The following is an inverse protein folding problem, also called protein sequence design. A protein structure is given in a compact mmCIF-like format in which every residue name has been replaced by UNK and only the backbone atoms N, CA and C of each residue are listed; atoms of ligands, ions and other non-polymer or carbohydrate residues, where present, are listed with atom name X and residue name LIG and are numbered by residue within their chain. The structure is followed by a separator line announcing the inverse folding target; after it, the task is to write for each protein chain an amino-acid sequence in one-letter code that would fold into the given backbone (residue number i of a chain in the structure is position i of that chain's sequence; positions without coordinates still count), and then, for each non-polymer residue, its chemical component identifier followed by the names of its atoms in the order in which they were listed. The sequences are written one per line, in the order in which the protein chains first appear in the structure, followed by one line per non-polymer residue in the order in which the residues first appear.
data_IF_845154121830
#
_entry.id   IF_845154121830
#
_cell.length_a   1.000
_cell.length_b   1.000
_cell.length_c   1.000
_cell.angle_alpha   90.00
_cell.angle_beta   90.00
_cell.angle_gamma   90.00
#
_symmetry.space_group_name_H-M   'P 1'
#
loop_
_entity.id
_entity.type
_entity.pdbx_description
1 polymer ?
#
# COMPACT_ATOMS: atom_id res chain seq x y z
N UNK A 1 -21.76 36.84 4.61
CA UNK A 1 -20.71 36.79 4.72
C UNK A 1 -20.10 35.52 4.28
N UNK A 2 -19.46 35.38 3.13
CA UNK A 2 -18.64 34.23 2.68
C UNK A 2 -18.48 33.26 3.39
N UNK A 3 -18.56 32.23 3.84
CA UNK A 3 -17.89 31.25 4.50
C UNK A 3 -16.32 30.97 3.59
N UNK A 4 -15.62 31.57 3.85
CA UNK A 4 -14.37 31.36 3.36
C UNK A 4 -14.22 29.43 3.59
N UNK A 5 -13.79 28.42 2.26
CA UNK A 5 -13.71 27.04 2.70
C UNK A 5 -12.45 26.72 1.77
N UNK A 6 -11.84 25.35 1.86
CA UNK A 6 -10.51 25.23 0.84
C UNK A 6 -11.38 24.04 0.19
N UNK A 7 -11.46 24.05 -1.20
CA UNK A 7 -11.34 22.88 -2.12
C UNK A 7 -10.67 22.32 -2.65
N UNK A 8 -10.11 20.80 -2.55
CA UNK A 8 -9.08 19.92 -3.41
C UNK A 8 -10.08 19.09 -3.96
N UNK A 9 -9.67 19.60 -5.32
CA UNK A 9 -10.00 18.57 -6.33
C UNK A 9 -9.27 17.49 -7.15
N UNK A 10 -9.84 16.38 -7.02
CA UNK A 10 -8.75 15.15 -7.38
C UNK A 10 -9.69 14.41 -9.08
N UNK A 11 -9.01 14.16 -9.86
CA UNK A 11 -9.74 13.64 -11.37
C UNK A 11 -9.65 12.22 -11.19
N UNK A 12 -10.42 11.56 -11.18
CA UNK A 12 -10.37 10.18 -11.52
C UNK A 12 -10.94 9.40 -12.41
N UNK A 13 -9.97 8.86 -13.24
CA UNK A 13 -10.15 7.72 -14.47
C UNK A 13 -10.90 6.31 -14.41
N UNK A 14 -11.12 5.94 -12.94
CA UNK A 14 -11.74 4.72 -12.75
C UNK A 14 -12.80 4.36 -13.51
N UNK A 15 -13.32 3.03 -13.33
CA UNK A 15 -14.44 2.82 -14.03
C UNK A 15 -15.28 2.53 -13.04
N UNK A 16 -15.40 3.06 -11.53
CA UNK A 16 -16.37 3.10 -10.72
C UNK A 16 -16.15 4.09 -9.43
N UNK A 17 -16.64 4.13 -8.78
CA UNK A 17 -16.69 5.31 -7.68
C UNK A 17 -16.93 4.45 -6.89
N UNK A 18 -15.99 5.48 -5.48
CA UNK A 18 -16.37 4.89 -4.00
C UNK A 18 -17.34 4.65 -3.69
N UNK A 19 -17.79 3.62 -2.77
CA UNK A 19 -18.90 3.30 -2.29
C UNK A 19 -18.60 2.61 -0.56
N UNK A 20 -19.75 2.58 -0.12
CA UNK A 20 -19.93 2.16 1.59
C UNK A 20 -18.61 3.15 2.43
N UNK A 21 -17.92 2.17 3.06
CA UNK A 21 -16.27 2.35 3.80
C UNK A 21 -15.52 3.02 3.17
N UNK A 22 -15.44 2.99 1.76
CA UNK A 22 -14.11 3.70 0.82
C UNK A 22 -14.33 5.27 0.93
N UNK A 23 -15.96 5.81 1.15
CA UNK A 23 -16.21 7.08 1.54
C UNK A 23 -16.11 7.17 2.37
N UNK A 24 -16.00 6.55 3.71
CA UNK A 24 -16.11 6.93 4.83
C UNK A 24 -14.99 7.12 5.91
N UNK A 25 -13.99 6.51 4.80
CA UNK A 25 -12.13 5.86 5.40
C UNK A 25 -11.80 5.47 4.74
N UNK A 26 -11.23 7.21 3.38
CA UNK A 26 -10.56 7.58 2.06
C UNK A 26 -9.62 8.01 2.77
N UNK A 27 -8.18 6.93 2.28
CA UNK A 27 -6.87 7.80 3.35
C UNK A 27 -6.48 8.70 2.37
N UNK A 28 -6.67 8.66 1.13
CA UNK A 28 -6.42 9.47 0.26
C UNK A 28 -6.93 11.36 0.34
N UNK A 29 -8.49 11.18 0.74
CA UNK A 29 -8.97 12.08 1.41
C UNK A 29 -8.86 13.08 2.69
N UNK A 30 -8.66 11.57 3.48
CA UNK A 30 -8.09 12.14 5.12
C UNK A 30 -6.70 13.13 4.75
N UNK A 31 -5.77 12.04 4.07
CA UNK A 31 -4.38 13.08 3.35
C UNK A 31 -4.52 14.12 3.11
N UNK A 32 -5.23 14.20 1.92
CA UNK A 32 -5.56 15.79 1.64
C UNK A 32 -6.22 16.63 3.18
N UNK A 33 -6.84 16.23 3.50
CA UNK A 33 -7.87 17.18 4.36
C UNK A 33 -6.57 17.49 5.63
N UNK A 34 -5.72 16.65 5.70
CA UNK A 34 -4.89 16.54 7.03
C UNK A 34 -3.99 17.82 6.27
N UNK A 35 -3.45 17.29 5.41
CA UNK A 35 -2.40 18.35 4.87
C UNK A 35 -2.90 19.80 4.66
N UNK A 36 -4.12 19.92 4.17
CA UNK A 36 -5.00 21.37 4.11
C UNK A 36 -4.91 21.64 5.16
N UNK A 37 -5.04 21.58 6.40
CA UNK A 37 -5.15 21.35 7.35
C UNK A 37 -3.97 22.32 8.41
N UNK A 38 -2.89 21.68 7.85
CA UNK A 38 -1.65 22.39 8.15
C UNK A 38 -1.09 23.25 7.66
N UNK A 39 -1.61 23.37 5.99
CA UNK A 39 -0.89 24.40 5.64
C UNK A 39 -1.86 25.47 5.34
N UNK A 40 -2.95 25.05 5.61
CA UNK A 40 -4.13 26.47 5.57
C UNK A 40 -5.16 26.36 6.83
N UNK A 41 -4.64 26.63 7.77
CA UNK A 41 -5.41 26.82 9.24
C UNK A 41 -5.97 27.42 9.45
N UNK A 42 -6.48 28.42 8.83
CA UNK A 42 -6.94 29.70 9.08
C UNK A 42 -9.11 29.13 8.46
N UNK A 43 -8.56 28.42 7.31
CA UNK A 43 -9.59 27.72 6.46
C UNK A 43 -10.01 26.36 7.01
N UNK A 44 -11.27 26.55 8.02
CA UNK A 44 -11.80 25.41 9.13
C UNK A 44 -12.52 24.71 8.32
N UNK A 45 -13.11 25.32 7.02
CA UNK A 45 -13.96 23.90 6.27
C UNK A 45 -13.25 23.71 5.24
N UNK A 46 -13.07 22.14 4.66
CA UNK A 46 -12.02 21.76 3.89
C UNK A 46 -13.10 20.69 3.24
N UNK A 47 -12.88 20.65 2.20
CA UNK A 47 -13.68 19.28 1.44
C UNK A 47 -12.99 19.09 -0.44
N UNK A 48 -12.40 17.82 0.09
CA UNK A 48 -12.30 17.02 -1.02
C UNK A 48 -13.08 16.72 -2.12
N UNK A 49 -13.19 16.69 -3.21
CA UNK A 49 -14.09 16.58 -4.35
C UNK A 49 -13.38 15.84 -5.41
N UNK A 50 -13.87 13.93 -5.52
CA UNK A 50 -13.37 13.79 -6.42
C UNK A 50 -14.01 13.76 -7.65
N UNK A 51 -13.26 13.63 -8.81
CA UNK A 51 -14.16 14.07 -10.13
C UNK A 51 -14.26 12.75 -11.09
N UNK A 52 -14.94 11.91 -11.35
CA UNK A 52 -15.15 11.33 -12.24
C UNK A 52 -15.01 11.18 -13.39
N UNK A 53 -14.23 11.00 -14.26
CA UNK A 53 -14.54 11.70 -15.63
C UNK A 53 -15.39 10.51 -16.71
N UNK A 54 -15.27 9.17 -16.25
CA UNK A 54 -16.30 8.21 -17.00
C UNK A 54 -17.68 8.36 -16.35
N UNK A 55 -17.89 9.08 -15.94
CA UNK A 55 -19.54 9.83 -15.17
C UNK A 55 -20.25 10.96 -15.30
N UNK A 56 -20.26 11.65 -16.50
CA UNK A 56 -20.65 12.42 -17.07
C UNK A 56 -21.60 13.13 -16.44
N UNK A 57 -23.06 12.68 -16.38
CA UNK A 57 -24.27 12.74 -15.47
C UNK A 57 -23.85 13.07 -14.27
N UNK A 58 -22.85 12.43 -13.41
CA UNK A 58 -22.60 12.75 -11.83
C UNK A 58 -21.49 12.29 -11.67
N UNK A 59 -20.38 13.38 -11.61
CA UNK A 59 -18.56 13.13 -11.69
C UNK A 59 -18.58 13.19 -10.41
N UNK A 60 -19.02 13.87 -9.61
CA UNK A 60 -18.50 14.94 -8.58
C UNK A 60 -19.00 13.60 -7.04
N UNK A 61 -17.98 13.13 -5.91
CA UNK A 61 -17.93 12.99 -5.07
C UNK A 61 -17.46 13.79 -4.11
N UNK A 62 -17.91 14.20 -2.68
CA UNK A 62 -17.69 15.08 -2.49
C UNK A 62 -17.38 14.45 -0.54
N UNK A 63 -16.09 14.51 0.17
CA UNK A 63 -15.87 14.45 1.11
C UNK A 63 -15.65 15.55 2.29
N UNK A 64 -15.99 15.74 3.48
CA UNK A 64 -15.04 16.37 4.30
C UNK A 64 -15.27 15.43 5.61
N UNK A 65 -14.09 15.91 6.83
CA UNK A 65 -13.83 15.54 7.67
C UNK A 65 -13.65 16.19 8.81
N UNK A 66 -14.25 15.68 9.90
CA UNK A 66 -14.11 16.50 11.52
C UNK A 66 -12.72 16.36 11.73
N UNK A 67 -12.37 17.45 12.33
CA UNK A 67 -11.07 17.91 13.15
C UNK A 67 -10.85 16.60 13.68
N UNK A 68 -11.98 15.67 14.65
CA UNK A 68 -11.63 14.77 15.47
C UNK A 68 -11.17 13.84 14.46
N UNK A 69 -12.03 13.45 13.68
CA UNK A 69 -11.17 12.28 12.40
C UNK A 69 -9.77 12.38 11.68
N UNK A 70 -9.56 13.98 11.63
CA UNK A 70 -9.00 13.83 11.46
C UNK A 70 -7.12 14.01 12.25
N UNK A 71 -7.70 13.88 13.32
CA UNK A 71 -6.55 13.98 15.03
C UNK A 71 -6.45 12.10 14.95
N UNK A 72 -7.36 11.18 14.75
CA UNK A 72 -7.03 10.02 14.97
C UNK A 72 -6.60 9.53 13.79
N UNK A 73 -6.76 9.67 12.90
CA UNK A 73 -6.31 9.53 11.71
C UNK A 73 -4.49 9.85 11.28
N UNK A 74 -4.37 11.03 11.84
CA UNK A 74 -2.37 11.55 12.37
C UNK A 74 -2.00 10.79 13.23
N UNK A 75 -2.59 9.84 14.29
CA UNK A 75 -2.40 8.58 15.54
C UNK A 75 -2.09 7.68 14.22
N UNK A 76 -2.69 7.38 13.65
CA UNK A 76 -2.64 6.10 12.79
C UNK A 76 -1.77 6.78 12.01
N UNK A 77 -1.65 7.51 11.00
CA UNK A 77 -0.58 7.78 10.30
C UNK A 77 0.86 7.94 11.09
N UNK A 78 1.27 7.84 12.51
CA UNK A 78 2.36 8.05 13.28
C UNK A 78 2.50 6.62 13.69
N UNK A 79 1.62 5.40 14.08
CA UNK A 79 1.85 4.15 14.22
C UNK A 79 2.54 3.57 13.16
N UNK A 80 1.73 3.81 11.97
CA UNK A 80 2.23 2.73 10.40
C UNK A 80 4.13 3.54 10.24
N UNK A 81 3.65 4.72 10.77
CA UNK A 81 5.44 5.16 10.25
C UNK A 81 6.10 4.40 10.99
N UNK A 82 5.90 4.55 12.71
CA UNK A 82 6.83 3.75 13.78
C UNK A 82 7.12 2.51 13.44
N UNK A 83 5.97 1.64 12.47
CA UNK A 83 5.93 0.44 12.34
C UNK A 83 6.94 0.30 10.86
N UNK A 84 7.05 1.31 10.11
CA UNK A 84 7.78 0.50 8.79
C UNK A 84 9.60 1.12 8.94
N UNK A 85 10.16 1.99 10.29
CA UNK A 85 10.94 2.92 10.90
C UNK A 85 11.76 1.78 11.81
N UNK A 86 10.63 1.16 12.17
CA UNK A 86 11.43 -0.54 13.08
C UNK A 86 11.47 -1.66 12.26
N UNK A 87 10.89 -1.31 11.20
CA UNK A 87 11.24 -2.84 10.14
C UNK A 87 12.75 -3.30 10.33
N UNK A 88 12.15 -4.55 10.45
CA UNK A 88 13.77 -5.27 11.05
C UNK A 88 13.56 -6.53 9.54
N UNK A 89 14.01 -7.22 8.63
CA UNK A 89 13.76 -7.65 7.26
C UNK A 89 14.43 -8.91 8.09
N UNK A 90 15.32 -9.33 8.95
CA UNK A 90 15.26 -10.09 9.38
C UNK A 90 14.61 -11.03 10.31
N UNK A 91 13.67 -10.09 11.41
CA UNK A 91 12.56 -10.76 11.82
C UNK A 91 11.35 -10.70 11.49
N UNK A 92 11.54 -10.30 9.78
CA UNK A 92 10.38 -9.74 8.70
C UNK A 92 9.22 -11.28 9.03
N UNK A 93 9.70 -11.92 9.23
CA UNK A 93 8.71 -13.55 9.00
C UNK A 93 8.31 -14.19 10.09
N UNK A 94 8.70 -13.97 11.00
CA UNK A 94 8.08 -14.20 12.62
C UNK A 94 6.81 -12.80 13.00
N UNK A 95 7.44 -11.36 12.92
CA UNK A 95 6.89 -10.28 13.32
C UNK A 95 5.45 -10.03 12.44
N UNK A 96 5.65 -10.04 10.99
CA UNK A 96 4.83 -9.39 10.18
C UNK A 96 3.83 -10.94 9.77
N UNK A 97 2.40 -10.68 10.13
CA UNK A 97 1.62 -11.55 9.80
C UNK A 97 1.52 -11.62 8.67
N UNK A 98 1.34 -13.09 7.87
CA UNK A 98 1.24 -13.54 6.15
C UNK A 98 -0.56 -13.11 6.14
N UNK A 99 -0.78 -12.01 4.85
CA UNK A 99 -1.71 -11.42 4.88
C UNK A 99 -2.62 -12.78 4.20
N UNK A 100 -3.15 -13.93 4.80
CA UNK A 100 -4.50 -14.78 4.61
C UNK A 100 -5.53 -14.07 3.53
N UNK A 101 -5.85 -13.16 4.11
CA UNK A 101 -6.73 -12.90 3.66
C UNK A 101 -7.24 -11.98 1.89
N UNK A 102 -5.86 -11.96 1.85
CA UNK A 102 -5.42 -11.38 0.50
C UNK A 102 -4.68 -12.47 -0.34
N UNK A 103 -4.40 -13.58 -0.33
CA UNK A 103 -4.34 -14.58 -1.30
C UNK A 103 -4.65 -14.53 -2.55
N UNK A 104 -5.45 -13.88 -2.85
CA UNK A 104 -5.72 -13.24 -4.36
C UNK A 104 -4.85 -12.53 -5.20
N UNK A 105 -4.09 -11.62 -4.31
CA UNK A 105 -2.97 -11.36 -4.37
C UNK A 105 -1.67 -12.08 -4.87
N UNK A 106 -1.43 -13.04 -4.74
CA UNK A 106 -0.64 -14.23 -4.85
C UNK A 106 -0.96 -14.98 -6.79
N UNK A 107 -1.99 -14.85 -6.41
CA UNK A 107 -2.24 -15.65 -8.36
C UNK A 107 -2.82 -16.70 -8.13
N UNK A 108 -2.93 -17.80 -8.70
CA UNK A 108 -2.97 -16.89 -10.09
C UNK A 108 -4.35 -16.44 -10.40
N UNK A 109 -4.18 -15.13 -10.75
CA UNK A 109 -5.23 -14.59 -10.88
C UNK A 109 -5.93 -15.19 -12.60
N UNK A 110 -7.30 -14.71 -12.77
CA UNK A 110 -7.99 -14.63 -13.69
C UNK A 110 -7.41 -14.23 -15.12
N UNK A 111 -6.60 -13.02 -15.25
CA UNK A 111 -5.68 -12.84 -16.21
C UNK A 111 -4.50 -13.39 -16.19
N UNK A 112 -4.30 -14.24 -15.29
CA UNK A 112 -3.31 -15.36 -15.62
C UNK A 112 -1.60 -14.93 -14.60
N UNK A 113 -1.93 -13.66 -13.89
CA UNK A 113 -0.86 -12.87 -12.95
C UNK A 113 -0.74 -13.99 -11.84
N UNK A 114 0.81 -14.49 -11.86
CA UNK A 114 1.22 -14.79 -10.35
C UNK A 114 1.92 -14.25 -9.89
N UNK A 115 2.50 -13.75 -8.40
CA UNK A 115 3.24 -13.18 -8.36
C UNK A 115 4.75 -13.45 -8.16
N UNK A 116 5.60 -12.59 -8.30
CA UNK A 116 6.76 -13.30 -8.85
C UNK A 116 7.69 -13.90 -7.98
N UNK A 117 7.35 -13.43 -6.52
CA UNK A 117 7.92 -14.21 -5.13
C UNK A 117 7.61 -15.16 -4.85
N UNK A 118 6.07 -15.86 -6.07
CA UNK A 118 5.92 -16.72 -5.47
C UNK A 118 6.44 -18.41 -5.69
N UNK A 119 7.61 -18.24 -6.55
CA UNK A 119 8.36 -19.54 -6.60
C UNK A 119 9.92 -18.91 -6.25
N UNK A 120 10.95 -20.04 -5.89
CA UNK A 120 12.40 -19.79 -5.73
C UNK A 120 12.72 -19.25 -7.21
N UNK A 121 13.64 -18.34 -7.21
CA UNK A 121 14.37 -18.28 -8.37
C UNK A 121 16.16 -17.46 -7.71
N UNK A 122 17.24 -17.52 -9.09
CA UNK A 122 18.61 -16.81 -8.84
C UNK A 122 18.35 -15.55 -9.49
N UNK A 123 19.41 -14.83 -8.69
CA UNK A 123 19.15 -13.05 -8.68
C UNK A 123 20.79 -12.82 -8.52
N UNK A 124 21.18 -11.61 -9.45
CA UNK A 124 22.31 -11.22 -8.90
C UNK A 124 22.43 -9.79 -8.59
N UNK A 125 23.28 -9.71 -7.83
CA UNK A 125 23.60 -8.30 -6.37
C UNK A 125 24.33 -7.56 -6.88
N UNK A 126 24.15 -6.63 -7.59
CA UNK A 126 25.64 -5.49 -7.54
C UNK A 126 26.34 -5.15 -6.15
N UNK A 127 27.39 -5.10 -6.04
CA UNK A 127 27.65 -4.64 -4.66
C UNK A 127 29.11 -3.44 -5.03
N UNK A 128 29.28 -2.77 -3.86
CA UNK A 128 30.12 -1.39 -4.30
C UNK A 128 31.40 -2.23 -3.16
N UNK A 129 32.45 -1.39 -3.14
CA UNK A 129 33.67 -2.02 -2.57
C UNK A 129 33.58 -2.26 -0.76
N UNK A 130 32.74 -1.62 -0.31
CA UNK A 130 32.11 -1.90 0.98
C UNK A 130 31.28 -3.35 1.63
N UNK A 131 31.15 -3.92 0.31
CA UNK A 131 29.96 -4.78 0.09
C UNK A 131 28.50 -4.80 0.39
N UNK A 132 28.25 -3.15 0.21
CA UNK A 132 27.07 -2.65 0.18
C UNK A 132 26.20 -3.46 -1.43
N UNK A 133 24.75 -3.19 -1.15
CA UNK A 133 23.80 -3.91 -2.58
C UNK A 133 23.76 -2.18 -2.72
N UNK A 134 24.26 -2.57 -4.29
CA UNK A 134 23.55 -0.98 -5.38
C UNK A 134 22.83 -1.68 -6.01
N UNK A 135 22.04 -2.60 -6.85
CA UNK A 135 21.39 -2.86 -7.75
C UNK A 135 20.76 -4.73 -7.29
N UNK A 136 19.76 -4.77 -7.97
CA UNK A 136 19.48 -6.11 -8.16
C UNK A 136 18.87 -6.21 -9.38
N UNK A 137 19.43 -7.24 -10.14
CA UNK A 137 18.55 -7.51 -11.75
C UNK A 137 18.19 -9.27 -11.67
N UNK A 138 17.46 -9.69 -12.58
CA UNK A 138 17.45 -11.31 -13.00
C UNK A 138 18.37 -11.78 -13.68
N UNK A 139 19.03 -11.21 -14.43
CA UNK A 139 20.49 -11.57 -14.97
C UNK A 139 21.33 -10.87 -15.26
N UNK A 140 22.13 -11.21 -15.55
CA UNK A 140 23.82 -10.42 -15.11
C UNK A 140 24.25 -10.15 -16.24
N UNK A 141 23.88 -8.35 -16.34
CA UNK A 141 23.43 -7.48 -17.01
C UNK A 141 24.52 -7.01 -16.59
N UNK A 142 25.35 -6.25 -15.55
CA UNK A 142 25.63 -5.39 -14.86
C UNK A 142 27.19 -4.78 -15.90
N UNK A 143 27.57 -3.67 -16.23
CA UNK A 143 28.50 -3.33 -16.37
C UNK A 143 29.63 -2.81 -15.02
N UNK A 144 30.62 -3.63 -14.59
CA UNK A 144 31.24 -3.51 -13.47
C UNK A 144 32.13 -2.20 -13.53
N UNK A 145 32.16 -1.24 -12.75
CA UNK A 145 33.05 0.13 -12.11
C UNK A 145 34.26 -0.52 -11.43
N UNK A 146 35.19 0.33 -10.98
CA UNK A 146 36.19 -0.53 -10.32
C UNK A 146 35.60 -0.32 -8.50
N UNK A 147 36.16 -1.45 -8.18
CA UNK A 147 35.52 -1.55 -6.64
C UNK A 147 34.61 -2.24 -6.66
N UNK A 148 33.44 -2.63 -8.19
CA UNK A 148 32.53 -2.85 -7.58
C UNK A 148 32.33 -5.07 -8.22
N UNK A 149 31.67 -5.72 -7.62
CA UNK A 149 31.54 -6.90 -7.72
C UNK A 149 30.13 -7.22 -7.88
N UNK A 150 30.12 -8.81 -8.60
CA UNK A 150 28.28 -9.16 -8.48
C UNK A 150 28.54 -10.66 -7.94
N UNK A 151 27.32 -10.50 -6.71
CA UNK A 151 27.19 -11.70 -6.42
C UNK A 151 25.91 -12.44 -6.68
N UNK A 152 25.75 -13.65 -7.13
CA UNK A 152 24.31 -14.55 -7.48
C UNK A 152 24.13 -14.85 -6.04
N UNK A 153 22.82 -14.71 -6.08
CA UNK A 153 21.46 -14.94 -4.38
C UNK A 153 20.27 -15.92 -5.51
N UNK A 154 20.50 -16.26 -4.22
CA UNK A 154 19.26 -17.45 -4.53
C UNK A 154 18.14 -16.89 -3.53
N UNK A 155 16.85 -16.88 -4.21
CA UNK A 155 15.67 -16.53 -3.44
C UNK A 155 14.53 -18.14 -2.98
N UNK A 156 14.43 -18.45 -2.13
CA UNK A 156 13.88 -19.25 -1.49
C UNK A 156 12.61 -19.79 -2.12
N UNK A 157 11.67 -18.86 -2.58
CA UNK A 157 10.48 -18.60 -2.72
C UNK A 157 9.54 -18.05 -1.19
N UNK A 158 8.46 -17.34 -1.43
CA UNK A 158 7.51 -17.14 -0.74
C UNK A 158 7.74 -17.83 0.92
N UNK A 159 7.53 -17.30 1.85
CA UNK A 159 7.73 -18.06 2.81
C UNK A 159 6.03 -18.39 3.09
N UNK A 160 5.40 -17.60 2.85
CA UNK A 160 3.73 -17.40 3.30
C UNK A 160 3.00 -18.70 2.16
N UNK A 161 3.82 -18.84 1.49
CA UNK A 161 3.10 -20.07 0.47
C UNK A 161 3.01 -21.35 1.14
N UNK A 162 4.00 -21.70 2.36
CA UNK A 162 3.34 -22.99 3.05
C UNK A 162 2.58 -22.70 4.07
N UNK A 163 2.58 -21.54 4.80
CA UNK A 163 1.08 -20.90 5.45
C UNK A 163 -0.08 -21.42 4.82
N UNK A 164 -0.13 -21.66 3.75
CA UNK A 164 -1.44 -21.76 3.11
C UNK A 164 -1.69 -23.14 2.73
N UNK A 165 -0.93 -24.52 3.42
CA UNK A 165 -0.68 -25.54 3.69
C UNK A 165 -1.73 -26.07 4.28
N UNK A 166 -2.53 -25.43 5.21
CA UNK A 166 -3.46 -25.90 5.97
C UNK A 166 -4.74 -24.59 6.06
N UNK A 167 -5.23 -24.70 5.63
CA UNK A 167 -6.70 -23.82 5.86
C UNK A 167 -7.45 -24.82 6.54
N UNK A 168 -7.11 -25.41 7.72
CA UNK A 168 -7.70 -26.10 8.89
C UNK A 168 -8.66 -25.57 9.51
N UNK A 169 -8.48 -23.68 9.31
CA UNK A 169 -9.71 -23.13 10.09
C UNK A 169 -10.61 -22.50 9.29
N UNK A 170 -11.00 -22.96 8.22
CA UNK A 170 -12.04 -22.91 7.37
C UNK A 170 -13.52 -23.51 7.41
N UNK A 171 -12.64 -24.93 8.21
CA UNK A 171 -14.54 -25.84 8.66
C UNK A 171 -15.44 -25.52 10.13
N UNK A 172 -13.83 -23.90 10.87
CA UNK A 172 -14.83 -24.05 12.55
C UNK A 172 -14.56 -22.76 12.56
N UNK A 173 -14.67 -21.64 12.00
CA UNK A 173 -14.78 -20.16 11.82
C UNK A 173 -16.13 -19.77 12.49
N UNK A 174 -16.98 -20.02 14.07
CA UNK A 174 -17.99 -19.41 14.20
C UNK A 174 -19.04 -18.37 13.63
N UNK A 175 -17.64 -17.43 13.05
CA UNK A 175 -18.36 -15.97 12.43
C UNK A 175 -18.56 -16.17 11.18
N UNK A 176 -18.04 -17.23 10.61
CA UNK A 176 -18.66 -16.99 8.88
C UNK A 176 -20.26 -17.78 8.58
N UNK A 177 -21.21 -17.35 9.52
CA UNK A 177 -22.17 -17.57 8.70
C UNK A 177 -23.21 -16.11 9.04
N UNK A 178 -22.55 -15.12 8.79
CA UNK A 178 -23.64 -14.04 8.24
C UNK A 178 -23.42 -13.50 7.23
#
# INVERSE_FOLDING_TARGET
KDKKFLKIVDYKTSKQKFKGDELETNIQAMMYSLAAKKLWPKLKRRIVQFLFLKFPRSPAQELEYTDEQLKGFEYYLERVNKIVEEFDEKAANSDYATNNGHQWLCGPAKSGWICPFHKPFDYYVLLDENGNQIKSSYENDFQLEDGQSVEERHYEGCPAKNCNAKNSLQDDDPFLDF
#
